data_IF_600581809920
#
_entry.id   IF_600581809920
#
_cell.length_a   1.000
_cell.length_b   1.000
_cell.length_c   1.000
_cell.angle_alpha   90.00
_cell.angle_beta   90.00
_cell.angle_gamma   90.00
#
_symmetry.space_group_name_H-M   'P 1'
#
loop_
_entity.id
_entity.type
_entity.pdbx_description
1 polymer ?
#
# COMPACT_ATOMS: atom_id res chain seq x y z
N UNK A 1 11.06 -28.71 -46.26
CA UNK A 1 11.77 -28.45 -44.64
C UNK A 1 12.00 -27.21 -44.02
N UNK A 2 11.32 -26.25 -43.77
CA UNK A 2 11.53 -24.53 -43.30
C UNK A 2 11.40 -24.81 -41.75
N UNK A 3 11.72 -24.27 -40.83
CA UNK A 3 11.36 -23.94 -39.60
C UNK A 3 10.58 -23.11 -39.53
N UNK A 4 9.51 -22.81 -38.84
CA UNK A 4 8.47 -21.85 -38.46
C UNK A 4 9.17 -21.46 -36.79
N UNK A 5 10.34 -20.74 -37.35
CA UNK A 5 10.22 -19.95 -35.59
C UNK A 5 9.34 -19.20 -35.30
N UNK A 6 8.53 -19.44 -33.92
CA UNK A 6 7.56 -18.72 -33.27
C UNK A 6 8.79 -17.84 -32.14
N UNK A 7 8.40 -16.32 -32.75
CA UNK A 7 9.21 -15.56 -31.84
C UNK A 7 8.80 -15.39 -30.12
N UNK A 8 9.40 -15.92 -29.61
CA UNK A 8 8.81 -16.08 -28.03
C UNK A 8 8.96 -14.55 -27.95
N UNK A 9 7.75 -13.53 -27.44
CA UNK A 9 7.63 -12.44 -27.28
C UNK A 9 8.36 -12.43 -25.58
N UNK A 10 9.36 -11.70 -25.52
CA UNK A 10 9.64 -11.51 -24.10
C UNK A 10 9.05 -10.48 -23.26
N UNK A 11 7.83 -10.94 -22.34
CA UNK A 11 7.44 -10.29 -21.20
C UNK A 11 8.30 -10.22 -20.68
N UNK A 12 8.29 -9.03 -20.20
CA UNK A 12 8.67 -8.44 -18.49
C UNK A 12 8.63 -8.86 -17.68
N UNK A 13 9.76 -9.21 -16.55
CA UNK A 13 9.23 -9.71 -15.39
C UNK A 13 8.34 -9.59 -14.81
N UNK A 14 8.26 -7.87 -14.95
CA UNK A 14 7.27 -6.67 -14.15
C UNK A 14 5.85 -7.29 -14.95
N UNK A 15 5.32 -7.60 -16.48
CA UNK A 15 4.26 -7.80 -16.48
C UNK A 15 4.26 -9.15 -16.28
N UNK A 16 5.02 -10.75 -16.60
CA UNK A 16 4.92 -11.91 -15.60
C UNK A 16 4.16 -12.08 -14.76
N UNK A 17 4.45 -11.25 -13.35
CA UNK A 17 4.62 -10.86 -12.54
C UNK A 17 3.49 -10.72 -12.11
N UNK A 18 2.79 -9.24 -12.53
CA UNK A 18 1.32 -8.83 -12.19
C UNK A 18 0.46 -10.02 -13.24
N UNK A 19 0.96 -10.72 -14.23
CA UNK A 19 0.12 -11.63 -15.19
C UNK A 19 0.03 -13.03 -14.58
N UNK A 20 0.70 -13.31 -13.41
CA UNK A 20 1.15 -14.81 -12.77
C UNK A 20 -0.45 -14.55 -12.22
N UNK A 21 -0.56 -13.42 -11.40
CA UNK A 21 -2.37 -13.18 -10.51
C UNK A 21 -3.57 -12.66 -11.04
N UNK A 22 -3.41 -13.68 -12.32
CA UNK A 22 -3.97 -13.26 -13.34
C UNK A 22 -5.34 -14.57 -13.24
N UNK A 23 -4.45 -15.65 -12.75
CA UNK A 23 -5.12 -17.36 -12.52
C UNK A 23 -6.40 -17.76 -12.05
N UNK A 24 -7.01 -16.76 -11.12
CA UNK A 24 -8.30 -16.51 -10.14
C UNK A 24 -9.19 -15.49 -10.79
N UNK A 25 -9.96 -15.51 -11.22
CA UNK A 25 -11.08 -14.74 -12.06
C UNK A 25 -12.12 -15.21 -10.95
N UNK A 26 -13.31 -13.92 -10.90
CA UNK A 26 -13.50 -12.86 -11.54
C UNK A 26 -14.05 -11.59 -10.39
N UNK A 27 -13.08 -11.03 -11.13
CA UNK A 27 -13.17 -9.34 -10.39
C UNK A 27 -12.83 -8.00 -11.43
N UNK A 28 -13.71 -8.59 -13.12
CA UNK A 28 -12.99 -8.32 -14.24
C UNK A 28 -13.20 -6.87 -14.19
N UNK A 29 -14.56 -6.25 -13.48
CA UNK A 29 -14.61 -4.71 -13.43
C UNK A 29 -13.71 -3.99 -13.02
N UNK A 30 -13.22 -4.21 -11.76
CA UNK A 30 -12.00 -3.65 -10.59
C UNK A 30 -10.80 -3.77 -11.12
N UNK A 31 -10.51 -4.96 -11.73
CA UNK A 31 -9.00 -5.16 -12.01
C UNK A 31 -8.17 -4.20 -12.87
N UNK A 32 -8.53 -3.39 -13.56
CA UNK A 32 -7.56 -2.15 -14.43
C UNK A 32 -7.36 -1.01 -12.73
N UNK A 33 -8.30 -0.75 -12.19
CA UNK A 33 -8.33 0.26 -11.30
C UNK A 33 -7.62 -0.28 -9.80
N UNK A 34 -7.62 -1.62 -9.87
CA UNK A 34 -6.62 -2.10 -8.36
C UNK A 34 -5.66 -2.11 -9.32
N UNK A 35 -5.24 -2.75 -10.13
CA UNK A 35 -3.56 -2.43 -11.38
C UNK A 35 -3.25 -1.35 -11.10
N UNK A 36 -3.95 -0.01 -11.45
CA UNK A 36 -3.65 1.74 -11.77
C UNK A 36 -2.94 1.72 -9.94
N UNK A 37 -3.97 1.63 -9.02
CA UNK A 37 -4.17 1.74 -7.68
C UNK A 37 -2.73 1.22 -7.03
N UNK A 38 -2.25 0.15 -7.30
CA UNK A 38 -1.03 -0.36 -7.25
C UNK A 38 0.53 -0.07 -7.80
N UNK A 39 -0.08 0.29 -8.67
CA UNK A 39 1.17 0.74 -9.62
C UNK A 39 1.28 2.53 -8.93
N UNK A 40 0.45 3.43 -8.60
CA UNK A 40 0.73 4.44 -7.76
C UNK A 40 0.80 4.65 -6.69
N UNK A 41 0.71 3.24 -5.95
CA UNK A 41 1.05 2.64 -4.33
C UNK A 41 2.54 2.58 -4.36
N UNK A 42 3.14 1.84 -5.32
CA UNK A 42 4.58 1.55 -5.08
C UNK A 42 5.67 3.06 -5.74
N UNK A 43 4.96 4.06 -6.65
CA UNK A 43 5.41 5.10 -6.87
C UNK A 43 5.54 5.64 -5.60
N UNK A 44 4.33 5.85 -4.88
CA UNK A 44 4.48 7.03 -3.83
C UNK A 44 5.18 6.27 -2.64
N UNK A 45 5.06 5.04 -2.28
CA UNK A 45 5.95 4.35 -1.73
C UNK A 45 7.51 4.25 -1.77
N UNK A 46 8.20 4.53 -2.60
CA UNK A 46 9.43 4.48 -3.28
C UNK A 46 9.87 5.93 -2.97
N UNK A 47 9.14 7.07 -3.11
CA UNK A 47 9.54 8.41 -3.21
C UNK A 47 9.58 8.67 -1.80
N UNK A 48 8.39 8.66 -1.16
CA UNK A 48 7.87 9.13 0.67
C UNK A 48 8.18 8.44 1.26
N UNK A 49 7.56 6.71 0.80
CA UNK A 49 8.11 5.75 2.07
C UNK A 49 9.69 5.70 2.17
N UNK A 50 10.64 5.22 0.73
CA UNK A 50 11.82 4.82 0.87
C UNK A 50 12.98 5.72 1.03
N UNK A 51 12.32 7.04 -0.09
CA UNK A 51 13.80 7.88 -0.40
C UNK A 51 13.59 8.73 0.74
N UNK A 52 12.65 9.71 0.80
CA UNK A 52 12.28 10.87 1.54
C UNK A 52 12.16 10.20 3.31
N UNK A 53 10.97 9.12 3.01
CA UNK A 53 10.81 8.54 4.60
C UNK A 53 12.22 7.94 5.42
N UNK A 54 12.91 7.01 4.71
CA UNK A 54 13.97 6.70 5.03
C UNK A 54 15.70 7.39 5.35
N UNK A 55 15.74 8.12 4.40
CA UNK A 55 16.87 9.21 4.39
C UNK A 55 16.50 10.41 5.24
N UNK A 56 15.74 11.09 4.94
CA UNK A 56 15.14 12.65 6.06
C UNK A 56 15.68 12.30 7.26
N UNK A 57 14.82 11.29 8.01
CA UNK A 57 14.86 11.24 9.84
C UNK A 57 16.21 10.78 9.81
N UNK A 58 17.17 9.74 8.78
CA UNK A 58 18.44 9.49 9.07
C UNK A 58 19.69 10.77 8.69
N UNK A 59 19.25 11.69 8.25
CA UNK A 59 19.62 12.83 7.66
C UNK A 59 19.66 13.88 9.13
N UNK A 60 18.26 13.82 9.71
CA UNK A 60 18.29 14.39 10.50
C UNK A 60 18.79 14.00 11.84
N UNK A 61 19.15 12.69 12.42
CA UNK A 61 19.67 11.72 13.65
C UNK A 61 21.14 12.11 12.96
N UNK A 62 21.86 11.85 12.07
CA UNK A 62 23.12 12.17 12.03
C UNK A 62 23.76 13.29 11.84
N UNK A 63 23.13 14.30 11.28
CA UNK A 63 23.71 15.54 10.19
C UNK A 63 23.05 16.73 11.25
N UNK A 64 22.12 17.03 12.05
CA UNK A 64 22.00 18.01 12.62
C UNK A 64 22.59 18.08 14.08
N UNK A 65 22.86 19.62 14.36
CA UNK A 65 23.63 19.73 15.81
C UNK A 65 22.46 20.09 17.11
N UNK A 66 21.08 20.19 15.94
CA UNK A 66 19.66 20.38 16.97
C UNK A 66 19.65 19.17 17.83
N UNK A 67 20.40 19.18 19.07
CA UNK A 67 19.81 17.76 19.86
C UNK A 67 18.26 17.38 19.65
N UNK A 68 17.71 18.68 20.33
CA UNK A 68 15.94 18.83 20.15
C UNK A 68 15.47 18.45 18.81
N UNK A 69 15.95 18.26 17.57
CA UNK A 69 15.37 17.23 16.67
C UNK A 69 16.00 16.28 16.51
N UNK A 70 17.31 15.79 16.54
CA UNK A 70 17.85 14.42 16.44
C UNK A 70 17.73 13.69 17.66
N UNK A 71 16.99 14.06 19.08
CA UNK A 71 16.81 12.81 19.84
C UNK A 71 15.16 12.91 20.02
N UNK A 72 14.89 13.69 18.93
CA UNK A 72 13.21 13.67 19.01
C UNK A 72 12.50 12.61 18.97
N UNK A 73 11.71 11.48 19.75
CA UNK A 73 11.24 9.99 19.33
C UNK A 73 10.09 9.96 18.05
N UNK A 74 9.56 11.19 17.58
CA UNK A 74 9.25 11.22 16.60
C UNK A 74 9.78 11.46 15.16
N UNK A 75 11.40 11.51 15.47
CA UNK A 75 12.45 11.09 14.37
C UNK A 75 12.50 9.78 13.90
N UNK A 76 12.20 9.00 14.78
CA UNK A 76 12.27 7.52 15.07
C UNK A 76 11.15 6.85 14.50
N UNK A 77 9.84 7.20 15.11
CA UNK A 77 8.95 7.14 14.72
C UNK A 77 9.08 7.31 13.13
N UNK A 78 9.34 8.45 12.72
CA UNK A 78 9.26 8.40 11.15
C UNK A 78 10.10 7.30 10.52
N UNK A 79 11.33 6.78 10.79
CA UNK A 79 11.97 6.47 10.37
C UNK A 79 11.35 4.82 10.49
N UNK A 80 10.46 4.46 11.33
CA UNK A 80 9.87 2.89 11.78
C UNK A 80 8.85 2.94 10.55
N UNK A 81 7.89 3.64 10.43
CA UNK A 81 6.41 4.05 9.89
C UNK A 81 6.92 3.86 8.20
N UNK A 82 8.20 4.49 7.73
CA UNK A 82 8.35 4.42 6.71
C UNK A 82 8.87 3.27 5.84
N UNK A 83 9.82 2.52 7.64
CA UNK A 83 10.31 1.45 7.16
C UNK A 83 8.77 0.22 6.74
N UNK A 84 7.83 0.21 7.61
CA UNK A 84 6.48 -0.72 7.35
C UNK A 84 5.87 -0.35 6.48
N UNK A 85 5.75 1.26 5.93
CA UNK A 85 4.99 1.41 4.22
C UNK A 85 5.74 0.72 3.17
N UNK A 86 7.32 0.23 3.52
CA UNK A 86 8.21 -0.34 2.55
C UNK A 86 8.24 -1.64 2.66
N UNK A 87 7.34 -2.48 3.87
CA UNK A 87 7.42 -3.69 4.36
C UNK A 87 6.20 -4.19 3.49
N UNK A 88 4.59 -3.35 3.59
CA UNK A 88 3.62 -3.42 3.68
C UNK A 88 3.32 -3.12 2.07
N UNK A 89 4.04 -2.22 1.16
CA UNK A 89 3.80 -2.35 -0.46
C UNK A 89 4.63 -3.61 -1.09
N UNK A 90 5.70 -4.74 -0.40
CA UNK A 90 5.86 -5.68 -0.30
C UNK A 90 5.16 -6.94 -0.27
N UNK A 91 4.01 -6.90 0.73
CA UNK A 91 3.42 -7.97 1.46
C UNK A 91 1.89 -8.16 0.34
N UNK A 92 1.70 -5.98 -0.02
CA UNK A 92 0.57 -5.88 -1.11
C UNK A 92 1.08 -6.86 -2.26
N UNK A 93 1.79 -6.42 -2.85
CA UNK A 93 2.58 -7.26 -3.93
C UNK A 93 2.79 -8.75 -4.35
N UNK A 94 2.95 -8.97 -3.08
CA UNK A 94 2.72 -10.55 -2.94
C UNK A 94 0.95 -10.90 -3.07
N UNK A 95 0.75 -10.21 -3.08
CA UNK A 95 -1.28 -10.30 -3.18
C UNK A 95 -2.04 -10.40 -1.66
N UNK A 96 -0.99 -9.88 -0.31
CA UNK A 96 -1.88 -10.34 0.68
C UNK A 96 -2.43 -9.09 1.00
N UNK A 97 -3.40 -8.56 0.92
CA UNK A 97 -4.26 -7.46 0.66
C UNK A 97 -4.46 -7.19 1.89
N UNK A 98 -4.92 -8.22 2.85
CA UNK A 98 -5.62 -7.74 4.18
C UNK A 98 -4.28 -7.27 5.44
N UNK A 99 -3.18 -7.98 4.63
CA UNK A 99 -2.32 -8.01 5.41
C UNK A 99 -1.20 -6.66 5.65
N UNK A 100 -0.81 -6.45 4.25
CA UNK A 100 -0.80 -5.21 3.73
C UNK A 100 -1.53 -3.68 4.46
N UNK A 101 -2.95 -3.71 4.18
CA UNK A 101 -3.42 -2.73 4.78
C UNK A 101 -3.22 -2.63 6.47
N UNK A 102 -3.10 -3.59 7.10
CA UNK A 102 -2.99 -3.69 8.60
C UNK A 102 -1.71 -3.09 8.80
N UNK A 103 -0.08 -3.55 8.42
CA UNK A 103 0.67 -2.93 8.13
C UNK A 103 0.52 -1.48 7.79
N UNK A 104 -0.05 -0.90 6.72
CA UNK A 104 0.50 0.13 6.70
C UNK A 104 -0.68 1.66 7.00
N UNK A 105 -1.62 0.64 7.43
CA UNK A 105 -2.79 1.42 8.67
C UNK A 105 -1.75 2.31 10.19
N UNK A 106 -0.90 0.80 10.49
CA UNK A 106 -0.25 0.85 11.30
C UNK A 106 1.03 2.32 11.51
N UNK A 107 1.73 1.94 9.96
CA UNK A 107 2.78 3.09 9.73
C UNK A 107 1.92 4.21 9.39
N UNK A 108 0.39 4.28 9.09
CA UNK A 108 -0.17 5.80 9.07
C UNK A 108 -0.56 6.42 10.35
N UNK A 109 -1.01 5.68 11.31
CA UNK A 109 -1.16 5.73 13.02
C UNK A 109 0.46 6.57 13.39
N UNK A 110 1.58 5.45 13.28
CA UNK A 110 2.89 6.54 13.27
C UNK A 110 3.11 7.58 12.71
N UNK A 111 3.02 7.76 11.56
CA UNK A 111 2.61 9.09 10.30
C UNK A 111 1.98 10.22 10.89
N UNK A 112 0.96 9.74 11.54
CA UNK A 112 0.13 10.69 12.00
C UNK A 112 0.75 11.39 13.48
N UNK A 113 1.16 10.50 14.23
CA UNK A 113 1.52 11.07 15.20
C UNK A 113 2.96 11.77 15.19
N UNK A 114 3.91 11.70 14.19
CA UNK A 114 5.20 12.29 13.77
C UNK A 114 4.14 13.73 13.21
N UNK A 115 3.81 13.73 12.23
CA UNK A 115 2.94 14.94 12.11
C UNK A 115 2.55 15.64 12.38
N UNK A 116 1.81 15.41 14.02
CA UNK A 116 1.25 16.42 14.80
C UNK A 116 2.54 17.04 15.96
N UNK A 117 3.38 16.27 15.80
CA UNK A 117 4.68 16.46 16.90
C UNK A 117 6.09 17.23 15.54
N UNK A 118 5.77 17.59 14.80
CA UNK A 118 6.30 17.96 13.67
C UNK A 118 5.86 19.37 13.33
N UNK A 119 4.32 19.41 13.48
CA UNK A 119 3.54 20.83 13.14
C UNK A 119 4.03 21.89 14.78
N UNK A 120 4.10 20.72 16.23
CA UNK A 120 4.07 21.66 17.18
C UNK A 120 5.59 22.27 17.41
N UNK A 121 6.65 21.13 16.75
CA UNK A 121 8.35 21.62 16.69
C UNK A 121 8.47 22.81 15.54
N UNK A 122 7.54 22.67 14.38
CA UNK A 122 8.20 24.16 13.38
C UNK A 122 6.99 25.48 13.32
N UNK A 123 6.03 24.98 14.85
CA UNK A 123 4.60 26.03 14.51
C UNK A 123 5.30 27.87 14.74
N UNK A 124 6.71 27.93 15.17
CA UNK A 124 7.22 29.52 15.05
C UNK A 124 7.98 29.38 14.22
N UNK A 125 8.36 28.88 13.23
CA UNK A 125 9.11 28.76 11.59
C UNK A 125 8.11 29.28 10.78
N UNK A 126 8.84 29.99 9.81
CA UNK A 126 7.77 30.11 8.58
C UNK A 126 7.45 29.18 7.35
N UNK A 127 7.62 27.94 8.23
CA UNK A 127 8.09 27.24 6.81
C UNK A 127 7.06 25.97 7.98
N UNK A 128 5.95 26.90 8.95
CA UNK A 128 5.66 25.37 9.75
C UNK A 128 4.54 24.60 8.90
N UNK A 129 4.08 24.55 7.43
CA UNK A 129 3.12 24.08 6.83
C UNK A 129 4.35 22.92 6.20
N UNK A 130 6.10 22.98 6.10
CA UNK A 130 6.53 22.10 5.31
C UNK A 130 6.50 20.10 5.42
N UNK A 131 5.90 20.30 7.44
CA UNK A 131 5.66 18.74 7.88
C UNK A 131 4.93 18.01 6.30
N UNK A 132 3.49 18.96 6.45
CA UNK A 132 2.13 18.44 5.69
C UNK A 132 3.19 17.97 4.45
N UNK A 133 3.71 18.51 3.37
CA UNK A 133 4.02 18.29 2.65
C UNK A 133 4.93 16.37 2.06
N UNK A 134 5.41 16.24 3.08
CA UNK A 134 6.34 14.63 3.50
C UNK A 134 5.20 13.88 3.85
N UNK A 135 4.53 14.43 4.90
CA UNK A 135 3.47 13.33 5.58
C UNK A 135 2.24 12.99 5.39
N UNK A 136 1.37 14.07 4.55
CA UNK A 136 0.21 13.59 3.80
C UNK A 136 0.37 12.63 2.91
N UNK A 137 1.81 12.55 1.44
CA UNK A 137 1.40 11.41 0.91
C UNK A 137 1.31 10.29 1.46
N UNK A 138 2.43 9.81 2.57
CA UNK A 138 2.16 8.86 3.52
C UNK A 138 1.20 7.77 3.71
N UNK A 139 0.55 9.00 4.05
CA UNK A 139 -1.41 8.91 4.61
C UNK A 139 -1.86 8.82 3.32
N UNK A 140 -1.95 8.87 2.08
CA UNK A 140 -2.24 8.57 0.93
C UNK A 140 -2.01 6.97 0.72
N UNK A 141 -0.57 6.78 0.70
CA UNK A 141 -0.56 5.20 0.74
C UNK A 141 -1.20 4.49 1.70
N UNK A 142 -1.53 4.37 2.93
CA UNK A 142 -2.52 3.69 3.46
C UNK A 142 -3.84 3.29 3.17
N UNK A 143 -4.30 4.80 2.39
CA UNK A 143 -5.68 5.00 1.78
C UNK A 143 -5.73 4.36 0.57
N UNK A 144 -4.94 4.34 -0.06
CA UNK A 144 -4.85 3.61 -1.24
C UNK A 144 -5.13 1.90 -0.72
N UNK A 145 -4.25 1.16 -0.26
CA UNK A 145 -3.85 -0.06 0.18
C UNK A 145 -5.42 -0.12 1.16
N UNK A 146 -6.08 0.48 1.92
CA UNK A 146 -7.30 0.30 2.15
C UNK A 146 -7.95 0.15 1.09
N UNK A 147 -8.00 0.91 0.23
CA UNK A 147 -9.01 1.04 -1.04
C UNK A 147 -8.87 -0.60 -1.67
N UNK A 148 -7.34 -0.69 -2.15
CA UNK A 148 -7.04 -2.04 -2.89
C UNK A 148 -7.79 -3.31 -1.75
N UNK A 149 -7.56 -3.24 -1.09
CA UNK A 149 -7.99 -4.30 0.08
C UNK A 149 -10.23 -4.16 0.31
N UNK A 150 -10.27 -3.03 0.18
CA UNK A 150 -11.56 -3.64 -0.15
C UNK A 150 -12.35 -4.05 -1.12
N UNK A 151 -11.79 -2.84 -2.36
CA UNK A 151 -12.03 -3.51 -3.60
C UNK A 151 -11.59 -4.99 -4.21
N UNK A 152 -10.63 -5.41 -3.69
CA UNK A 152 -10.54 -7.03 -3.92
C UNK A 152 -11.32 -7.84 -2.72
N UNK A 153 -11.53 -7.40 -1.36
CA UNK A 153 -12.05 -8.46 -0.47
C UNK A 153 -13.68 -8.52 -0.27
N UNK A 154 -13.94 -7.79 -0.34
CA UNK A 154 -15.73 -7.02 -0.03
C UNK A 154 -16.95 -8.14 -1.02
N UNK A 155 -16.19 -7.80 -3.20
CA UNK A 155 -17.21 -8.80 -3.47
C UNK A 155 -16.97 -9.69 -3.12
N UNK A 156 -15.38 -10.80 -3.08
CA UNK A 156 -15.73 -12.28 -2.63
C UNK A 156 -15.97 -12.60 -1.50
N UNK A 157 -16.39 -11.57 -0.45
CA UNK A 157 -17.65 -11.87 0.87
C UNK A 157 -18.79 -11.90 0.42
N UNK A 158 -19.23 -11.04 -0.79
CA UNK A 158 -20.79 -10.68 -0.92
C UNK A 158 -20.77 -12.16 -1.89
N UNK A 159 -20.11 -12.70 -2.84
CA UNK A 159 -20.19 -13.80 -3.25
C UNK A 159 -20.38 -15.08 -2.56
N UNK A 160 -19.31 -14.97 -1.61
CA UNK A 160 -19.42 -16.24 -0.81
C UNK A 160 -20.39 -16.52 0.66
N UNK A 161 -21.31 -15.08 0.63
CA UNK A 161 -22.68 -14.99 1.60
C UNK A 161 -23.79 -15.34 0.60
N UNK A 162 -23.93 -14.75 -0.74
CA UNK A 162 -24.73 -15.45 -1.54
C UNK A 162 -24.94 -16.95 -1.91
N UNK A 163 -23.81 -17.65 -2.17
CA UNK A 163 -23.67 -18.93 -1.92
C UNK A 163 -23.94 -19.54 -1.23
N UNK A 164 -23.61 -19.38 0.17
CA UNK A 164 -23.83 -19.87 1.46
C UNK A 164 -25.33 -19.75 1.80
N UNK A 165 -26.25 -18.95 1.59
CA UNK A 165 -27.65 -18.44 1.35
C UNK A 165 -28.39 -19.83 0.37
N UNK A 166 -27.96 -19.19 -0.94
CA UNK A 166 -28.92 -20.13 -1.86
C UNK A 166 -28.33 -21.86 -1.43
N UNK A 167 -27.17 -22.42 -0.99
CA UNK A 167 -27.23 -23.49 -0.57
C UNK A 167 -28.28 -23.87 1.08
N UNK A 168 -28.60 -23.03 1.19
CA UNK A 168 -29.60 -22.81 2.43
C UNK A 168 -31.19 -22.85 2.05
N UNK A 169 -31.09 -23.01 1.24
CA UNK A 169 -32.68 -22.52 -0.01
C UNK A 169 -33.26 -24.09 0.00
N UNK A 170 -34.55 -24.59 0.57
CA UNK A 170 -34.71 -25.83 0.42
C UNK A 170 -34.90 -26.20 -0.97
N UNK A 171 -34.56 -26.87 -1.61
CA UNK A 171 -34.68 -27.57 -3.15
C UNK A 171 -35.89 -27.28 -3.54
N UNK A 172 -36.26 -26.59 -4.31
CA UNK A 172 -38.07 -26.45 -5.28
C UNK A 172 -37.72 -27.17 -6.29
N UNK A 173 -36.84 -27.88 -6.65
CA UNK A 173 -36.59 -28.88 -7.42
C UNK A 173 -36.57 -30.37 -7.22
N UNK A 174 -36.50 -30.51 -5.83
CA UNK A 174 -36.97 -32.27 -5.17
C UNK A 174 -38.53 -32.04 -5.13
N UNK A 175 -38.95 -33.21 -5.26
CA UNK A 175 -40.46 -33.99 -5.33
C UNK A 175 -41.39 -33.05 -6.14
N UNK A 176 -41.33 -33.66 -7.65
CA UNK A 176 -42.75 -33.58 -8.26
C UNK A 176 -41.99 -35.06 -8.67
#
# INVERSE_FOLDING_TARGET
MGKNMKKAKKTSVFVSTFAMFDKEKPLDKYLPAIMLLRGVDVVMTSIFGLLIGFFAPLCIIIGTDDAGLSGDYSTILWLVSSLLYTFGIFVLMLGNTKTAALIHSIAAAGTLITLFRYLDLFKEYEEASAPVGYFLPCLGIAAITITITLLTNVPKRLKAKKMKENEKAPSILGDK
#
